data_IF_894657334382
#
_entry.id   IF_894657334382
#
_cell.length_a   1.000
_cell.length_b   1.000
_cell.length_c   1.000
_cell.angle_alpha   90.00
_cell.angle_beta   90.00
_cell.angle_gamma   90.00
#
_symmetry.space_group_name_H-M   'P 1'
#
loop_
_entity.id
_entity.type
_entity.pdbx_description
1 polymer ?
#
# COMPACT_ATOMS: atom_id res chain seq x y z
N UNK A 1 -12.48 2.88 -13.50
CA UNK A 1 -12.39 2.32 -12.13
C UNK A 1 -11.79 2.45 -11.28
N UNK A 2 -10.90 3.10 -11.41
CA UNK A 2 -9.61 3.55 -10.15
C UNK A 2 -10.26 4.60 -9.70
N UNK A 3 -10.82 5.40 -9.53
CA UNK A 3 -11.05 6.55 -8.89
C UNK A 3 -11.87 5.85 -8.00
N UNK A 4 -12.74 5.10 -8.58
CA UNK A 4 -13.51 4.65 -7.52
C UNK A 4 -12.79 3.61 -6.20
N UNK A 5 -12.07 2.84 -6.79
CA UNK A 5 -10.97 1.90 -6.05
C UNK A 5 -10.59 3.59 -5.16
N UNK A 6 -9.74 4.32 -5.28
CA UNK A 6 -9.16 5.32 -4.81
C UNK A 6 -10.09 5.46 -3.55
N UNK A 7 -11.38 5.66 -4.00
CA UNK A 7 -12.17 6.37 -3.21
C UNK A 7 -12.35 5.39 -1.60
N UNK A 8 -12.72 4.23 -2.19
CA UNK A 8 -13.00 3.16 -1.15
C UNK A 8 -11.52 2.89 -0.28
N UNK A 9 -10.56 3.02 -0.87
CA UNK A 9 -9.06 2.75 -0.08
C UNK A 9 -9.33 4.45 1.01
N UNK A 10 -9.17 5.28 0.78
CA UNK A 10 -9.42 6.66 1.26
C UNK A 10 -10.54 6.68 2.84
N UNK A 11 -11.82 5.71 2.22
CA UNK A 11 -12.87 5.75 2.76
C UNK A 11 -12.28 5.13 4.28
N UNK A 12 -11.65 3.40 3.69
CA UNK A 12 -11.42 2.96 4.54
C UNK A 12 -10.42 3.02 5.31
N UNK A 13 -9.25 4.11 5.03
CA UNK A 13 -7.92 4.97 5.70
C UNK A 13 -8.70 5.73 6.66
N UNK A 14 -9.73 6.89 6.62
CA UNK A 14 -10.09 7.66 7.15
C UNK A 14 -11.00 6.85 8.46
N UNK A 15 -11.46 5.53 7.76
CA UNK A 15 -11.92 5.14 9.04
C UNK A 15 -11.16 4.54 10.21
N UNK A 16 -9.98 3.81 9.22
CA UNK A 16 -8.68 3.34 10.35
C UNK A 16 -7.93 4.32 11.42
N UNK A 17 -7.07 5.70 11.00
CA UNK A 17 -6.73 6.86 11.36
C UNK A 17 -7.71 6.89 12.53
N UNK A 18 -9.03 6.99 12.64
CA UNK A 18 -10.17 7.61 13.73
C UNK A 18 -9.69 6.80 14.73
N UNK A 19 -9.49 5.31 14.52
CA UNK A 19 -9.69 4.29 15.58
C UNK A 19 -8.44 3.66 16.11
N UNK A 20 -6.97 3.64 15.42
CA UNK A 20 -6.34 2.88 15.83
C UNK A 20 -4.75 3.01 15.03
N UNK A 21 -4.53 3.96 13.68
CA UNK A 21 -3.48 3.97 13.22
C UNK A 21 -3.37 5.59 12.43
N UNK A 22 -3.11 6.56 13.30
CA UNK A 22 -3.34 7.74 12.68
C UNK A 22 -2.02 8.44 11.78
N UNK A 23 -1.21 7.77 12.12
CA UNK A 23 -0.10 8.11 11.09
C UNK A 23 0.02 7.08 9.73
N UNK A 24 -1.37 6.63 9.63
CA UNK A 24 -1.15 5.43 8.13
C UNK A 24 -1.24 6.50 6.91
N UNK A 25 -0.46 5.80 6.13
CA UNK A 25 -1.20 6.46 4.65
C UNK A 25 -1.93 6.24 3.67
N UNK A 26 -2.30 6.90 2.58
CA UNK A 26 -2.77 6.16 1.43
C UNK A 26 -1.95 4.82 0.69
N UNK A 27 -0.91 5.21 0.60
CA UNK A 27 0.18 4.64 -0.27
C UNK A 27 0.57 3.33 0.39
N UNK A 28 0.39 3.29 1.91
CA UNK A 28 0.55 2.05 2.90
C UNK A 28 -0.16 1.24 3.11
N UNK A 29 -1.66 1.49 2.96
CA UNK A 29 -3.05 1.34 2.69
C UNK A 29 -3.09 0.10 1.19
N UNK A 30 -2.19 1.02 0.61
CA UNK A 30 -2.48 1.01 -1.23
C UNK A 30 -1.44 -0.05 -1.27
N UNK A 31 -1.32 -0.47 -0.83
CA UNK A 31 0.62 -1.57 -0.73
C UNK A 31 -0.03 -2.32 0.28
N UNK A 32 -0.75 -2.89 1.21
CA UNK A 32 -0.74 -4.02 1.90
C UNK A 32 -2.05 -4.75 1.33
N UNK A 33 -3.08 -3.92 0.58
CA UNK A 33 -3.93 -4.22 -0.19
C UNK A 33 -3.37 -5.04 -1.38
N UNK A 34 -2.13 -4.85 -2.21
CA UNK A 34 -1.52 -5.04 -2.99
C UNK A 34 -1.20 -6.40 -2.76
N UNK A 35 -0.52 -6.35 -1.64
CA UNK A 35 0.73 -7.55 -1.01
C UNK A 35 -0.15 -8.93 -0.78
N UNK A 36 -1.60 -8.41 -0.28
CA UNK A 36 -2.51 -9.06 0.84
C UNK A 36 -3.53 -10.12 0.20
N UNK A 37 -4.28 -9.19 -0.72
CA UNK A 37 -5.57 -9.54 -1.78
C UNK A 37 -5.52 -9.31 -3.28
N UNK A 38 -4.65 -8.52 -3.73
CA UNK A 38 -4.29 -8.12 -5.18
C UNK A 38 -2.74 -8.76 -5.71
N UNK A 39 -2.27 -9.45 -5.39
CA UNK A 39 -0.89 -9.80 -5.23
C UNK A 39 -1.05 -10.20 -6.91
N UNK A 40 -1.76 -11.31 -7.59
CA UNK A 40 -1.87 -11.48 -9.05
C UNK A 40 -2.69 -10.77 -10.11
N UNK A 41 -3.52 -10.12 -9.06
CA UNK A 41 -4.30 -9.34 -9.92
C UNK A 41 -5.09 -8.62 -9.13
N UNK A 42 -5.83 -7.35 -10.34
CA UNK A 42 -6.78 -6.80 -8.69
C UNK A 42 -8.14 -6.94 -9.75
N UNK A 43 -9.08 -7.38 -8.93
CA UNK A 43 -10.39 -7.60 -9.38
C UNK A 43 -10.91 -6.44 -10.20
N UNK A 44 -11.87 -6.89 -11.49
CA UNK A 44 -12.71 -5.71 -12.34
C UNK A 44 -14.21 -5.72 -11.71
N UNK A 45 -14.51 -6.23 -10.72
CA UNK A 45 -15.62 -6.09 -10.13
C UNK A 45 -15.74 -4.94 -8.81
N UNK A 46 -16.43 -4.26 -9.17
CA UNK A 46 -16.12 -3.52 -7.89
C UNK A 46 -16.77 -4.14 -6.73
N UNK A 47 -17.66 -4.50 -6.34
CA UNK A 47 -18.49 -5.16 -4.93
C UNK A 47 -16.94 -6.27 -4.81
N UNK A 48 -16.49 -7.15 -4.91
CA UNK A 48 -15.36 -7.75 -4.82
C UNK A 48 -14.27 -6.89 -4.29
N UNK A 49 -14.05 -5.32 -5.22
CA UNK A 49 -13.00 -4.89 -4.62
C UNK A 49 -13.27 -3.93 -3.09
N UNK A 50 -14.50 -3.55 -2.90
CA UNK A 50 -15.22 -3.29 -1.62
C UNK A 50 -15.15 -3.95 -0.81
N UNK A 51 -15.40 -5.23 -0.67
CA UNK A 51 -15.32 -6.54 -0.01
C UNK A 51 -13.91 -6.47 0.47
N UNK A 52 -12.43 -6.57 -0.53
CA UNK A 52 -11.46 -6.85 0.19
C UNK A 52 -10.85 -5.86 1.02
N UNK A 53 -11.19 -4.74 0.59
CA UNK A 53 -10.79 -3.41 1.33
C UNK A 53 -11.60 -3.43 2.83
N UNK A 54 -12.59 -3.81 2.38
CA UNK A 54 -13.56 -3.75 4.09
C UNK A 54 -12.64 -4.78 4.71
N UNK A 55 -12.68 -6.40 4.69
CA UNK A 55 -12.06 -6.97 5.15
C UNK A 55 -11.00 -6.89 5.28
N UNK A 56 -9.91 -5.87 5.05
CA UNK A 56 -8.74 -5.46 5.54
C UNK A 56 -8.79 -4.97 6.98
N UNK A 57 -7.97 -5.75 7.82
CA UNK A 57 -7.74 -5.71 9.91
C UNK A 57 -7.08 -4.41 9.76
N UNK A 58 -6.51 -4.06 10.80
CA UNK A 58 -5.51 -3.54 11.58
C UNK A 58 -4.23 -4.53 12.02
N UNK A 59 -4.53 -5.60 12.43
CA UNK A 59 -3.47 -6.12 12.31
C UNK A 59 -2.89 -6.65 11.10
N UNK A 60 -3.80 -7.34 10.02
CA UNK A 60 -2.80 -7.82 9.14
C UNK A 60 -2.09 -6.09 8.29
N UNK A 61 -2.44 -5.06 8.14
CA UNK A 61 -1.75 -4.06 8.23
C UNK A 61 -0.55 -3.99 8.74
N UNK A 62 -0.79 -3.89 10.16
CA UNK A 62 0.70 -3.86 10.97
C UNK A 62 1.67 -4.79 10.35
N UNK A 63 1.11 -6.12 10.68
CA UNK A 63 2.09 -6.87 10.11
C UNK A 63 2.60 -7.30 8.52
N UNK A 64 1.67 -6.42 8.23
CA UNK A 64 2.56 -6.39 6.81
C UNK A 64 3.85 -5.31 6.70
N UNK A 65 3.02 -4.56 6.77
CA UNK A 65 4.31 -2.90 6.94
C UNK A 65 5.48 -3.04 7.99
N UNK A 66 5.18 -4.28 8.73
CA UNK A 66 6.41 -4.69 9.75
C UNK A 66 7.40 -5.74 8.99
N UNK A 67 6.75 -6.46 8.38
CA UNK A 67 7.09 -7.61 7.86
C UNK A 67 8.75 -7.25 7.02
N UNK A 68 9.94 -8.30 7.41
CA UNK A 68 11.11 -7.56 7.56
C UNK A 68 11.14 -7.28 5.12
N UNK A 69 10.68 -7.74 4.61
CA UNK A 69 10.55 -7.64 2.93
C UNK A 69 10.37 -6.64 2.83
N UNK A 70 9.09 -5.75 3.54
CA UNK A 70 8.77 -4.52 2.97
C UNK A 70 9.95 -3.38 3.01
N UNK A 71 10.65 -3.55 4.53
CA UNK A 71 11.92 -2.66 5.22
C UNK A 71 12.79 -2.96 3.83
N UNK A 72 13.22 -4.00 3.34
CA UNK A 72 14.18 -3.83 2.02
C UNK A 72 13.64 -3.80 1.11
N UNK A 73 12.53 -4.13 0.82
CA UNK A 73 11.91 -3.49 -0.49
C UNK A 73 12.06 -1.55 -0.16
N UNK A 74 12.01 -0.92 0.31
CA UNK A 74 12.02 0.18 0.46
C UNK A 74 13.82 0.97 0.47
N UNK A 75 14.28 -0.15 1.31
CA UNK A 75 15.65 0.57 0.72
C UNK A 75 16.41 0.36 -0.30
N UNK A 76 15.83 -0.94 -0.99
CA UNK A 76 16.14 -1.08 -2.68
C UNK A 76 15.86 -0.29 -3.04
N UNK A 77 14.76 0.54 -3.34
CA UNK A 77 14.53 1.25 -3.96
C UNK A 77 14.94 2.72 -3.83
N UNK A 78 15.30 2.93 -2.14
CA UNK A 78 15.98 4.25 -2.12
C UNK A 78 17.50 4.41 -2.65
N UNK A 79 18.25 3.02 -2.42
CA UNK A 79 19.28 3.33 -3.39
C UNK A 79 19.39 3.04 -4.95
N UNK A 80 18.12 2.75 -5.25
CA UNK A 80 17.96 2.45 -6.96
C UNK A 80 18.12 4.17 -7.04
N UNK A 81 17.27 4.99 -6.57
CA UNK A 81 17.03 6.21 -6.79
C UNK A 81 18.85 7.19 -6.37
N UNK A 82 18.92 6.91 -5.60
CA UNK A 82 20.77 7.12 -5.58
C UNK A 82 21.56 6.94 -6.20
N UNK A 83 21.52 5.54 -7.11
CA UNK A 83 22.18 5.12 -8.13
C UNK A 83 21.89 6.07 -9.28
N UNK A 84 20.82 6.41 -9.57
CA UNK A 84 20.74 7.05 -10.83
C UNK A 84 20.73 8.67 -10.77
N UNK A 85 20.79 9.28 -9.64
CA UNK A 85 21.52 10.52 -9.41
C UNK A 85 23.16 10.35 -9.53
N UNK A 86 23.72 9.68 -8.88
CA UNK A 86 25.11 9.20 -9.11
C UNK A 86 25.89 9.15 -10.70
N UNK A 87 24.64 8.44 -11.02
CA UNK A 87 24.90 8.26 -13.06
C UNK A 87 24.65 9.36 -13.31
N UNK A 88 23.88 10.13 -13.07
CA UNK A 88 23.66 11.18 -13.93
C UNK A 88 24.77 12.64 -13.90
N UNK A 89 25.81 12.36 -12.65
CA UNK A 89 26.33 13.44 -12.74
C UNK A 89 28.02 12.85 -13.21
N UNK A 90 28.00 11.63 -13.76
CA UNK A 90 29.12 11.29 -14.65
C UNK A 90 29.19 11.65 -15.84
N UNK A 91 28.00 12.52 -16.05
CA UNK A 91 28.12 12.68 -17.97
C UNK A 91 27.88 14.26 -18.43
#
# INVERSE_FOLDING_TARGET
MEKYINCLINLKLEAIKRNSLDSLTFNQLKKVLYSKKWRLYVPDNLSIIANDIKSLTVEEIVDCLTSSDDVLENSVEELKEELEVLGNEKK
#
